data_IF_773434354090
#
_entry.id   IF_773434354090
#
_cell.length_a   1.000
_cell.length_b   1.000
_cell.length_c   1.000
_cell.angle_alpha   90.00
_cell.angle_beta   90.00
_cell.angle_gamma   90.00
#
_symmetry.space_group_name_H-M   'P 1'
#
loop_
_entity.id
_entity.type
_entity.pdbx_description
1 polymer ?
#
# COMPACT_ATOMS: atom_id res chain seq x y z
N UNK A 1 -14.65 -47.31 10.53
CA UNK A 1 -13.62 -45.98 10.52
C UNK A 1 -14.12 -45.16 9.43
N UNK A 2 -14.56 -44.36 9.91
CA UNK A 2 -15.31 -43.14 9.48
C UNK A 2 -14.65 -42.18 9.39
N UNK A 3 -14.16 -41.23 7.97
CA UNK A 3 -13.36 -40.18 8.11
C UNK A 3 -14.52 -39.04 8.61
N UNK A 4 -13.76 -38.00 9.49
CA UNK A 4 -14.69 -37.11 9.97
C UNK A 4 -14.19 -35.92 9.26
N UNK A 5 -14.88 -36.21 8.37
CA UNK A 5 -14.70 -34.26 7.50
C UNK A 5 -15.27 -33.44 8.16
N UNK A 6 -14.25 -32.70 8.89
CA UNK A 6 -14.64 -31.68 9.89
C UNK A 6 -14.94 -30.79 8.74
N UNK A 7 -16.15 -30.54 8.74
CA UNK A 7 -16.55 -29.36 8.27
C UNK A 7 -16.73 -28.16 9.43
N UNK A 8 -15.92 -27.43 8.88
CA UNK A 8 -15.72 -25.63 9.73
C UNK A 8 -16.52 -25.03 9.56
N UNK A 9 -17.67 -25.02 10.73
CA UNK A 9 -18.82 -24.12 10.82
C UNK A 9 -18.61 -22.47 11.09
N UNK A 10 -18.33 -21.78 10.26
CA UNK A 10 -18.00 -20.43 10.00
C UNK A 10 -17.71 -19.24 9.30
N UNK A 11 -18.61 -19.32 8.30
CA UNK A 11 -19.11 -18.22 7.85
C UNK A 11 -20.04 -18.11 6.58
N UNK A 12 -20.89 -18.10 7.50
CA UNK A 12 -22.21 -17.07 6.61
C UNK A 12 -22.25 -16.10 6.58
N UNK A 13 -21.15 -15.55 5.98
CA UNK A 13 -20.30 -14.28 5.81
C UNK A 13 -20.74 -13.19 4.82
N UNK A 14 -21.38 -12.22 4.92
CA UNK A 14 -21.44 -11.24 3.64
C UNK A 14 -20.22 -11.42 2.63
N UNK A 15 -20.10 -10.85 1.88
CA UNK A 15 -18.83 -11.43 0.93
C UNK A 15 -18.16 -10.08 1.32
N UNK A 16 -17.15 -9.97 1.51
CA UNK A 16 -15.94 -9.26 1.74
C UNK A 16 -15.82 -7.99 1.34
N UNK A 17 -15.72 -7.18 1.98
CA UNK A 17 -16.07 -5.20 1.25
C UNK A 17 -15.10 -5.41 -0.03
N UNK A 18 -15.42 -5.01 -1.35
CA UNK A 18 -13.94 -4.23 -2.36
C UNK A 18 -13.68 -3.25 -1.25
N UNK A 19 -12.64 -3.32 -1.75
CA UNK A 19 -11.58 -1.39 -1.17
C UNK A 19 -10.70 -1.22 -2.06
N UNK A 20 -10.90 0.07 -3.08
CA UNK A 20 -9.81 0.57 -3.92
C UNK A 20 -9.44 1.57 -3.18
N UNK A 21 -7.37 1.75 -3.80
CA UNK A 21 -7.12 2.64 -2.85
C UNK A 21 -6.69 3.04 -4.05
N UNK A 22 -6.48 4.01 -4.08
CA UNK A 22 -5.48 5.07 -5.31
C UNK A 22 -4.81 6.15 -4.54
N UNK A 23 -3.49 6.62 -5.37
CA UNK A 23 -2.82 8.19 -5.33
C UNK A 23 -3.45 8.79 -6.06
N UNK A 24 -4.20 10.24 -5.59
CA UNK A 24 -5.08 11.19 -6.21
C UNK A 24 -4.61 12.18 -5.93
N UNK A 25 -4.68 13.01 -7.07
CA UNK A 25 -4.04 15.01 -6.44
C UNK A 25 -5.28 15.47 -6.46
N UNK A 26 -5.22 16.85 -5.94
CA UNK A 26 -6.41 17.81 -5.42
C UNK A 26 -7.16 17.50 -6.67
N UNK A 27 -6.87 17.58 -7.91
CA UNK A 27 -7.29 18.14 -9.00
C UNK A 27 -8.05 16.68 -9.35
N UNK A 28 -7.92 15.50 -8.92
CA UNK A 28 -8.22 14.41 -9.44
C UNK A 28 -9.53 14.44 -8.37
N UNK A 29 -9.02 14.71 -7.14
CA UNK A 29 -10.40 14.66 -5.99
C UNK A 29 -11.69 15.44 -6.86
N UNK A 30 -11.22 16.90 -7.01
CA UNK A 30 -12.49 17.74 -7.95
C UNK A 30 -12.98 17.23 -8.90
N UNK A 31 -12.33 16.45 -9.83
CA UNK A 31 -13.04 15.34 -10.69
C UNK A 31 -13.48 14.61 -10.39
N UNK A 32 -13.63 13.68 -9.11
CA UNK A 32 -14.26 12.76 -9.32
C UNK A 32 -15.52 13.13 -8.09
N UNK A 33 -15.25 14.59 -7.43
CA UNK A 33 -16.63 14.56 -7.12
C UNK A 33 -17.02 13.77 -5.98
N UNK A 34 -18.22 14.69 -5.42
CA UNK A 34 -18.87 13.40 -4.40
C UNK A 34 -19.40 11.96 -4.60
N UNK A 35 -18.52 11.34 -5.89
CA UNK A 35 -18.78 10.00 -5.44
C UNK A 35 -17.70 9.33 -4.72
N UNK A 36 -16.39 10.33 -4.30
CA UNK A 36 -15.06 9.59 -3.17
C UNK A 36 -15.44 9.64 -2.15
N UNK A 37 -15.88 9.05 -1.14
CA UNK A 37 -16.78 8.69 0.23
C UNK A 37 -15.42 9.47 1.30
N UNK A 38 -14.20 8.79 1.29
CA UNK A 38 -13.04 8.96 2.19
C UNK A 38 -12.06 9.43 1.39
N UNK A 39 -11.33 10.86 1.54
CA UNK A 39 -9.85 10.53 1.23
C UNK A 39 -8.62 11.11 2.69
N UNK A 40 -7.51 10.78 2.05
CA UNK A 40 -6.80 11.05 3.66
C UNK A 40 -5.44 11.84 2.92
N UNK A 41 -5.29 13.01 3.12
CA UNK A 41 -4.08 13.09 2.40
C UNK A 41 -2.71 13.12 2.88
N UNK A 42 -1.80 12.28 2.05
CA UNK A 42 -0.30 12.10 2.36
C UNK A 42 0.30 13.51 2.40
N UNK A 43 0.64 14.03 3.59
CA UNK A 43 1.84 15.04 3.56
C UNK A 43 2.93 14.56 3.16
N UNK A 44 3.89 15.43 2.21
CA UNK A 44 4.96 15.54 2.57
C UNK A 44 5.53 15.92 4.04
N UNK A 45 6.24 14.88 4.51
CA UNK A 45 7.17 15.48 5.85
C UNK A 45 8.17 14.89 5.50
N UNK A 46 9.05 16.28 5.66
CA UNK A 46 10.41 16.58 5.68
C UNK A 46 11.28 16.18 7.21
N UNK A 47 11.01 15.12 7.82
CA UNK A 47 11.20 14.35 9.35
C UNK A 47 12.38 13.29 9.13
N UNK A 48 12.89 13.38 7.57
CA UNK A 48 13.60 12.16 7.19
C UNK A 48 14.47 12.51 6.30
N UNK A 49 14.26 14.34 5.82
CA UNK A 49 15.15 14.58 4.12
C UNK A 49 16.76 14.17 5.01
N UNK A 50 17.39 15.06 6.31
CA UNK A 50 18.64 14.76 6.57
C UNK A 50 19.26 13.08 6.66
N UNK A 51 18.53 12.24 7.18
CA UNK A 51 19.29 11.09 6.72
C UNK A 51 18.95 10.98 5.47
N UNK A 52 17.80 10.78 4.54
CA UNK A 52 17.93 10.47 3.06
C UNK A 52 18.99 11.07 2.38
N UNK A 53 19.54 12.21 2.78
CA UNK A 53 20.49 13.02 2.35
C UNK A 53 21.92 12.34 2.36
N UNK A 54 21.72 12.60 4.16
CA UNK A 54 23.20 11.42 4.53
C UNK A 54 23.18 10.34 3.34
N UNK A 55 22.22 9.65 3.84
CA UNK A 55 22.22 8.10 2.67
C UNK A 55 22.83 8.29 1.36
N UNK A 56 22.08 9.49 0.22
CA UNK A 56 22.26 9.97 -0.78
C UNK A 56 23.67 10.21 -1.18
N UNK A 57 24.70 10.64 0.22
CA UNK A 57 25.70 10.86 0.01
C UNK A 57 26.94 9.53 0.32
N UNK A 58 26.39 8.52 0.74
CA UNK A 58 27.46 7.17 0.33
C UNK A 58 27.42 6.92 -0.81
N UNK A 59 28.51 6.33 -1.54
CA UNK A 59 29.29 6.12 -2.86
C UNK A 59 28.34 4.52 -2.73
N UNK A 60 27.23 4.43 -3.83
CA UNK A 60 27.13 3.10 -4.19
C UNK A 60 28.14 1.61 -4.07
N UNK A 61 28.20 1.04 -3.23
CA UNK A 61 29.30 -0.09 -3.73
C UNK A 61 28.63 -0.43 -4.67
N UNK A 62 28.87 -0.80 -5.74
CA UNK A 62 28.86 -1.80 -6.66
C UNK A 62 28.73 -2.89 -6.83
N UNK A 63 28.01 -3.92 -6.09
CA UNK A 63 27.65 -5.32 -5.66
C UNK A 63 28.59 -5.89 -7.40
N UNK A 64 29.96 -6.39 -7.01
CA UNK A 64 30.97 -7.00 -8.12
C UNK A 64 30.04 -8.55 -8.31
N UNK A 65 29.23 -8.65 -9.73
CA UNK A 65 28.95 -9.44 -9.89
C UNK A 65 27.05 -9.63 -11.08
N UNK A 66 26.97 -8.75 -11.42
CA UNK A 66 26.30 -8.89 -12.51
C UNK A 66 26.82 -7.55 -13.94
N UNK A 67 27.75 -8.11 -14.61
CA UNK A 67 27.64 -8.55 -16.10
C UNK A 67 26.87 -9.36 -16.80
N UNK A 68 25.90 -8.03 -17.46
CA UNK A 68 25.02 -8.71 -18.79
C UNK A 68 26.29 -8.76 -19.70
#
# INVERSE_FOLDING_TARGET
MAAMTRDIPGRTGRPDPIVAVGLLTQRDLDVLGTGFRRSFPVREDTAFDDLLHALDSIEAIGVPGKSS
#
